data_IF_773158232530
#
_entry.id   IF_773158232530
#
_cell.length_a   1.000
_cell.length_b   1.000
_cell.length_c   1.000
_cell.angle_alpha   90.00
_cell.angle_beta   90.00
_cell.angle_gamma   90.00
#
_symmetry.space_group_name_H-M   'P 1'
#
loop_
_entity.id
_entity.type
_entity.pdbx_description
1 polymer ?
#
# COMPACT_ATOMS: atom_id res chain seq x y z
N UNK A 1 -25.34 -50.23 13.60
CA UNK A 1 -26.16 -48.72 13.38
C UNK A 1 -25.50 -48.39 12.82
N UNK A 2 -25.92 -48.76 11.18
CA UNK A 2 -26.95 -48.34 10.41
C UNK A 2 -26.34 -46.62 9.87
N UNK A 3 -26.32 -45.62 8.43
CA UNK A 3 -26.36 -46.32 7.53
C UNK A 3 -26.09 -45.09 6.22
N UNK A 4 -25.84 -45.70 5.60
CA UNK A 4 -26.00 -44.55 4.35
C UNK A 4 -25.50 -42.64 4.11
N UNK A 5 -24.19 -42.91 3.70
CA UNK A 5 -24.34 -42.80 1.58
C UNK A 5 -25.59 -41.31 1.10
N UNK A 6 -25.48 -40.47 1.51
CA UNK A 6 -26.33 -39.31 0.71
C UNK A 6 -25.25 -38.21 1.20
N UNK A 7 -24.99 -37.18 -0.13
CA UNK A 7 -24.91 -37.33 -1.24
C UNK A 7 -24.21 -36.04 -1.80
N UNK A 8 -23.58 -36.49 -3.36
CA UNK A 8 -23.10 -35.58 -4.05
C UNK A 8 -23.30 -34.28 -4.09
N UNK A 9 -22.65 -33.67 -4.57
CA UNK A 9 -23.34 -32.04 -5.48
C UNK A 9 -23.13 -30.78 -4.54
N UNK A 10 -21.64 -29.79 -4.76
CA UNK A 10 -20.91 -28.92 -5.06
C UNK A 10 -20.07 -28.77 -5.97
N UNK A 11 -19.98 -28.92 -7.55
CA UNK A 11 -19.03 -28.44 -8.63
C UNK A 11 -19.47 -27.41 -8.54
N UNK A 12 -18.45 -26.20 -8.96
CA UNK A 12 -18.44 -24.85 -9.68
C UNK A 12 -18.14 -23.95 -8.56
N UNK A 13 -17.57 -22.83 -9.07
CA UNK A 13 -16.50 -22.23 -10.52
C UNK A 13 -15.05 -22.61 -9.94
N UNK A 14 -14.15 -23.09 -10.84
CA UNK A 14 -12.94 -22.63 -11.10
C UNK A 14 -12.77 -22.01 -12.37
N UNK A 15 -12.84 -20.57 -11.91
CA UNK A 15 -12.40 -19.65 -13.76
C UNK A 15 -11.13 -20.42 -13.83
N UNK A 16 -11.12 -21.01 -15.09
CA UNK A 16 -9.70 -20.98 -15.70
C UNK A 16 -9.68 -19.93 -16.03
N UNK A 17 -8.50 -19.00 -16.07
CA UNK A 17 -8.27 -17.44 -16.78
C UNK A 17 -7.38 -18.51 -17.61
N UNK A 18 -8.64 -18.06 -19.03
CA UNK A 18 -7.59 -18.24 -20.13
C UNK A 18 -6.31 -17.60 -20.81
N UNK A 19 -5.30 -17.92 -20.55
CA UNK A 19 -3.58 -17.18 -21.18
C UNK A 19 -3.45 -17.38 -22.18
N UNK A 20 -4.72 -16.27 -23.29
CA UNK A 20 -4.31 -15.81 -24.42
C UNK A 20 -3.18 -15.25 -24.74
N UNK A 21 -1.76 -15.80 -26.07
CA UNK A 21 -0.64 -15.08 -26.03
C UNK A 21 -0.71 -13.83 -26.56
N UNK A 22 0.17 -13.09 -25.66
CA UNK A 22 0.10 -11.52 -26.64
C UNK A 22 1.43 -11.85 -27.15
N UNK A 23 1.27 -12.34 -28.71
CA UNK A 23 2.56 -11.73 -29.69
C UNK A 23 2.25 -10.62 -29.92
N UNK A 24 3.69 -9.84 -30.47
CA UNK A 24 3.69 -8.70 -30.98
C UNK A 24 4.19 -7.50 -30.48
N UNK A 25 5.10 -6.58 -30.40
CA UNK A 25 6.05 -7.08 -31.61
C UNK A 25 7.40 -6.14 -31.13
N UNK A 26 8.46 -6.38 -31.58
CA UNK A 26 10.48 -6.23 -31.68
C UNK A 26 10.09 -4.42 -32.05
N UNK A 27 10.62 -4.09 -31.08
CA UNK A 27 10.56 -2.33 -30.75
C UNK A 27 12.59 -2.46 -31.71
N UNK A 28 12.02 -1.96 -32.93
CA UNK A 28 13.36 -1.62 -33.61
C UNK A 28 14.02 -0.34 -32.75
N UNK A 29 15.54 -0.63 -32.74
CA UNK A 29 16.44 0.80 -32.69
C UNK A 29 16.60 1.98 -33.30
N UNK A 30 16.63 2.94 -33.04
CA UNK A 30 16.34 4.57 -33.68
C UNK A 30 16.93 5.16 -32.86
N UNK A 31 18.31 5.47 -32.53
CA UNK A 31 19.03 6.41 -32.30
C UNK A 31 19.13 7.81 -33.31
N UNK A 32 18.63 9.12 -32.72
CA UNK A 32 19.53 9.80 -33.63
C UNK A 32 18.97 11.55 -32.48
N UNK A 33 19.81 12.12 -32.04
CA UNK A 33 20.26 13.53 -31.48
C UNK A 33 19.73 14.90 -32.14
N UNK A 34 18.99 15.72 -31.82
CA UNK A 34 19.02 17.08 -32.24
C UNK A 34 18.77 18.04 -31.45
N UNK A 35 20.11 18.57 -30.66
CA UNK A 35 20.72 19.59 -31.01
C UNK A 35 20.43 20.94 -30.91
N UNK A 36 19.79 21.59 -29.66
CA UNK A 36 19.97 23.21 -29.61
C UNK A 36 18.58 23.99 -29.66
N UNK A 37 18.10 24.73 -29.06
CA UNK A 37 18.73 26.28 -28.99
C UNK A 37 17.60 27.15 -28.14
N UNK A 38 18.03 28.06 -27.40
CA UNK A 38 17.59 29.36 -26.66
C UNK A 38 16.26 30.02 -26.21
N UNK A 39 16.38 30.42 -25.24
CA UNK A 39 16.32 31.46 -24.49
C UNK A 39 15.21 31.95 -24.67
N UNK A 40 13.96 32.13 -23.11
CA UNK A 40 14.02 33.63 -22.82
C UNK A 40 13.62 34.62 -23.37
N UNK A 41 12.29 34.40 -22.98
CA UNK A 41 11.09 36.07 -23.15
C UNK A 41 10.38 36.04 -22.60
N UNK A 42 10.22 37.27 -21.34
CA UNK A 42 9.24 37.39 -20.99
C UNK A 42 8.79 38.74 -21.80
N UNK A 43 7.88 39.27 -21.51
CA UNK A 43 6.83 40.34 -22.29
C UNK A 43 5.45 40.31 -21.06
N UNK A 44 5.57 41.37 -20.43
CA UNK A 44 4.39 41.96 -19.78
C UNK A 44 3.19 42.78 -20.82
N UNK A 45 2.07 42.71 -21.05
CA UNK A 45 1.79 42.95 -22.30
C UNK A 45 0.09 43.51 -21.35
N UNK A 46 -0.04 44.18 -20.50
CA UNK A 46 -1.47 45.15 -20.44
C UNK A 46 -1.70 46.33 -21.42
N UNK A 47 -3.05 46.51 -22.24
CA UNK A 47 -3.78 47.22 -22.72
C UNK A 47 -4.79 46.79 -22.91
N UNK A 48 -5.77 48.11 -22.42
CA UNK A 48 -6.85 48.10 -21.85
C UNK A 48 -7.71 49.18 -23.35
N UNK A 49 -8.84 48.40 -23.32
CA UNK A 49 -9.85 49.70 -24.25
C UNK A 49 -10.85 49.03 -24.12
N UNK A 50 -12.12 49.21 -23.23
CA UNK A 50 -13.47 49.21 -23.28
C UNK A 50 -14.01 49.67 -24.69
N UNK A 51 -15.09 48.56 -25.02
CA UNK A 51 -16.31 48.75 -26.43
C UNK A 51 -16.99 48.08 -26.19
N UNK A 52 -18.37 48.87 -25.58
CA UNK A 52 -19.71 48.40 -25.87
C UNK A 52 -20.43 48.87 -27.11
N UNK A 53 -20.84 47.49 -27.66
CA UNK A 53 -22.18 47.75 -27.84
C UNK A 53 -22.21 46.47 -29.12
N UNK A 54 -23.36 45.66 -28.95
CA UNK A 54 -23.88 44.53 -29.67
C UNK A 54 -24.05 44.63 -31.15
N UNK A 55 -24.44 43.72 -31.48
CA UNK A 55 -25.52 43.58 -32.61
C UNK A 55 -26.07 41.83 -32.76
N UNK A 56 -27.29 41.47 -32.60
CA UNK A 56 -28.18 39.98 -32.76
C UNK A 56 -27.52 39.16 -33.53
N UNK A 57 -27.56 37.62 -33.39
CA UNK A 57 -28.36 36.77 -34.33
C UNK A 57 -27.09 35.49 -34.83
N UNK A 58 -26.62 34.62 -34.52
CA UNK A 58 -27.29 33.31 -35.24
C UNK A 58 -27.08 32.18 -34.56
N UNK A 59 -28.27 31.33 -33.76
CA UNK A 59 -28.17 30.11 -33.18
C UNK A 59 -28.74 29.08 -33.93
N UNK A 60 -27.37 27.80 -33.61
CA UNK A 60 -27.57 26.51 -34.04
C UNK A 60 -26.43 25.64 -33.42
N UNK A 61 -26.50 24.75 -33.20
CA UNK A 61 -27.23 23.77 -32.66
C UNK A 61 -26.26 23.49 -31.35
N UNK A 62 -26.05 22.71 -30.24
CA UNK A 62 -25.71 22.55 -28.90
C UNK A 62 -25.21 21.04 -29.50
N UNK A 63 -23.56 20.66 -29.18
CA UNK A 63 -22.89 19.55 -29.15
C UNK A 63 -23.11 19.33 -27.38
N UNK A 64 -23.73 18.26 -26.77
CA UNK A 64 -23.65 18.55 -25.88
C UNK A 64 -22.20 18.18 -25.01
N UNK A 65 -21.20 18.88 -24.73
CA UNK A 65 -20.58 18.37 -24.00
C UNK A 65 -21.15 17.37 -22.76
N UNK A 66 -20.89 16.24 -22.63
CA UNK A 66 -20.88 15.13 -20.97
C UNK A 66 -20.11 16.54 -19.92
N UNK A 67 -21.49 17.16 -19.39
CA UNK A 67 -21.21 17.53 -18.38
C UNK A 67 -20.85 16.40 -17.00
N UNK A 68 -19.45 16.20 -17.33
CA UNK A 68 -18.49 15.59 -15.96
C UNK A 68 -18.38 16.41 -15.09
N UNK A 69 -19.66 15.66 -14.05
CA UNK A 69 -20.11 15.92 -12.81
C UNK A 69 -18.43 15.42 -12.05
N UNK A 70 -17.24 16.51 -11.46
CA UNK A 70 -16.45 15.96 -10.81
C UNK A 70 -17.39 14.72 -9.72
N UNK A 71 -17.23 13.89 -9.80
CA UNK A 71 -17.25 12.76 -9.02
C UNK A 71 -16.48 13.01 -7.76
N UNK A 72 -16.80 13.39 -6.98
CA UNK A 72 -15.91 13.86 -5.78
C UNK A 72 -15.28 12.57 -5.34
N UNK A 73 -14.34 12.60 -5.19
CA UNK A 73 -13.18 11.56 -4.70
C UNK A 73 -13.39 11.94 -3.49
N UNK A 74 -14.47 11.56 -2.93
CA UNK A 74 -14.66 10.55 -1.55
C UNK A 74 -12.90 10.01 -1.34
N UNK A 75 -12.33 11.09 -0.73
CA UNK A 75 -10.75 11.19 -0.01
C UNK A 75 -10.11 9.61 -0.03
N UNK A 76 -9.15 8.68 -0.37
CA UNK A 76 -8.94 7.57 -0.07
C UNK A 76 -8.51 7.43 1.51
N UNK A 77 -8.73 6.42 2.16
CA UNK A 77 -8.48 6.31 3.37
C UNK A 77 -6.96 5.67 3.39
N UNK A 78 -6.48 6.86 4.59
CA UNK A 78 -5.17 6.67 5.15
C UNK A 78 -4.46 5.43 5.74
N UNK A 79 -4.01 4.79 5.03
CA UNK A 79 -3.54 3.49 5.96
C UNK A 79 -1.34 3.61 5.71
N UNK A 80 -0.94 3.62 7.26
CA UNK A 80 0.58 3.23 7.52
C UNK A 80 0.86 2.00 7.28
N UNK A 81 2.16 2.09 6.65
CA UNK A 81 2.70 0.66 7.19
C UNK A 81 3.92 0.94 7.27
N UNK A 82 4.51 -0.29 8.44
CA UNK A 82 5.19 0.18 9.42
C UNK A 82 6.63 -0.19 8.29
N UNK A 83 7.25 -1.32 8.05
CA UNK A 83 8.66 -0.95 6.67
C UNK A 83 8.41 -1.92 5.40
N UNK A 84 9.58 -2.37 4.43
CA UNK A 84 8.97 -2.29 3.46
C UNK A 84 7.98 -4.05 2.82
N UNK A 85 8.40 -4.53 3.53
CA UNK A 85 7.49 -5.97 2.99
C UNK A 85 6.22 -6.07 3.43
N UNK A 86 5.84 -5.05 4.51
CA UNK A 86 4.46 -4.58 5.37
C UNK A 86 3.92 -4.08 4.36
N UNK A 87 4.52 -2.71 3.65
CA UNK A 87 4.37 -1.83 2.66
C UNK A 87 3.83 -2.55 1.50
N UNK A 88 4.39 -3.59 1.23
CA UNK A 88 4.46 -3.85 -0.34
C UNK A 88 3.22 -4.46 -0.16
N UNK A 89 3.26 -5.52 0.99
CA UNK A 89 1.90 -6.56 1.10
C UNK A 89 0.37 -5.69 1.50
N UNK A 90 0.33 -4.57 2.26
CA UNK A 90 -0.41 -3.89 2.19
C UNK A 90 -0.95 -2.76 1.11
N UNK A 91 0.13 -3.12 0.60
CA UNK A 91 -0.66 -1.73 -0.79
C UNK A 91 -1.18 -2.60 -1.87
N UNK A 92 -0.47 -3.57 -2.43
CA UNK A 92 -1.28 -4.92 -3.14
C UNK A 92 -2.26 -5.57 -2.82
N UNK A 93 -2.65 -6.00 -1.45
CA UNK A 93 -4.19 -5.34 -1.14
C UNK A 93 -5.48 -4.47 -0.81
N UNK A 94 -4.71 -3.06 -0.25
CA UNK A 94 -5.73 -2.35 -0.70
C UNK A 94 -5.87 -2.06 -2.44
N UNK A 95 -4.47 -2.27 -2.62
CA UNK A 95 -4.56 -1.30 -4.54
C UNK A 95 -5.10 0.14 -4.70
N UNK A 96 -5.82 0.97 -5.15
CA UNK A 96 -6.62 2.17 -5.56
C UNK A 96 -7.29 2.77 -4.56
N UNK A 97 -7.81 2.08 -3.31
CA UNK A 97 -8.99 2.86 -2.70
C UNK A 97 -8.33 3.22 -1.42
N UNK A 98 -6.90 2.47 -1.42
CA UNK A 98 -6.33 3.47 0.10
C UNK A 98 -5.04 4.13 -0.68
N UNK A 99 -4.61 4.93 0.12
CA UNK A 99 -3.09 5.94 -0.25
C UNK A 99 -2.03 5.08 1.37
N UNK A 100 -1.59 4.55 0.93
CA UNK A 100 -0.85 3.53 1.92
C UNK A 100 0.71 4.73 2.34
N UNK A 101 0.92 5.00 2.81
CA UNK A 101 2.24 5.34 3.33
C UNK A 101 3.47 3.85 3.97
N UNK A 102 4.57 4.57 4.09
CA UNK A 102 5.36 3.89 4.51
C UNK A 102 6.12 4.74 6.01
N UNK A 103 6.69 3.94 6.90
CA UNK A 103 7.42 4.56 7.95
C UNK A 103 8.49 4.53 7.73
N UNK A 104 9.10 3.48 7.61
CA UNK A 104 10.71 3.31 7.59
C UNK A 104 11.18 2.87 6.17
N UNK A 105 11.86 4.27 6.07
CA UNK A 105 12.41 4.28 4.57
C UNK A 105 13.08 2.93 3.64
N UNK A 106 12.64 2.36 2.62
CA UNK A 106 13.50 1.55 1.99
C UNK A 106 14.94 1.53 2.09
N UNK A 107 15.87 0.78 2.36
CA UNK A 107 17.31 0.60 2.66
C UNK A 107 17.87 1.07 3.84
N UNK A 108 16.56 0.93 4.97
CA UNK A 108 16.86 1.32 6.55
C UNK A 108 16.65 -0.02 7.24
N UNK A 109 17.58 -0.29 8.52
CA UNK A 109 17.38 -1.09 9.19
C UNK A 109 16.42 -1.17 10.41
N UNK A 110 15.42 -2.49 10.55
CA UNK A 110 14.30 -1.88 11.41
C UNK A 110 14.45 -2.16 12.98
N UNK A 111 15.14 -2.90 13.05
CA UNK A 111 15.47 -3.11 14.17
C UNK A 111 16.23 -2.38 14.72
N UNK A 112 17.13 -1.39 14.24
CA UNK A 112 17.56 -0.07 14.84
C UNK A 112 17.01 1.22 14.47
N UNK A 113 15.78 0.95 13.98
CA UNK A 113 15.04 2.11 13.67
C UNK A 113 14.63 3.00 14.61
N UNK A 114 14.57 4.78 14.47
CA UNK A 114 13.99 5.39 15.46
C UNK A 114 12.91 6.13 14.36
N UNK A 115 12.16 6.33 15.51
CA UNK A 115 10.76 6.93 14.98
C UNK A 115 10.76 8.68 14.43
N UNK A 116 10.67 9.30 13.73
CA UNK A 116 10.62 10.49 13.40
C UNK A 116 9.63 11.23 14.02
N UNK A 117 9.34 12.39 14.44
CA UNK A 117 8.00 13.09 14.04
C UNK A 117 7.20 13.41 13.02
N UNK A 118 7.53 12.94 11.85
CA UNK A 118 7.10 12.74 10.55
C UNK A 118 6.12 11.46 10.46
N UNK A 119 7.16 10.07 11.76
CA UNK A 119 5.95 8.92 11.54
C UNK A 119 4.70 9.49 12.98
N UNK A 120 5.30 10.01 13.79
CA UNK A 120 4.16 10.19 15.07
C UNK A 120 2.75 11.06 13.61
N UNK A 121 3.29 11.94 12.83
CA UNK A 121 2.31 12.75 12.48
C UNK A 121 1.63 11.64 11.27
N UNK A 122 2.17 11.08 10.50
CA UNK A 122 1.80 9.98 9.57
C UNK A 122 0.41 9.32 10.54
N UNK A 123 1.15 8.27 11.75
CA UNK A 123 0.17 8.11 12.26
C UNK A 123 -1.49 8.70 13.01
N UNK A 124 -0.84 9.65 13.39
CA UNK A 124 -1.58 10.91 14.15
C UNK A 124 -3.07 10.99 12.88
N UNK A 125 -2.73 10.83 12.18
CA UNK A 125 -3.63 11.07 10.27
C UNK A 125 -4.12 9.71 9.78
N UNK A 126 -3.46 8.33 10.49
CA UNK A 126 -4.09 7.47 9.51
C UNK A 126 -5.35 7.25 10.03
N UNK A 127 -6.13 6.07 9.07
CA UNK A 127 -7.48 5.23 9.80
C UNK A 127 -6.54 3.91 10.66
N UNK A 128 -5.73 3.42 9.50
CA UNK A 128 -5.08 2.01 9.75
C UNK A 128 -3.67 2.14 9.86
N UNK A 129 -3.16 0.98 11.05
CA UNK A 129 -1.22 1.46 10.97
C UNK A 129 -1.41 -0.28 10.55
N UNK A 130 -0.43 -0.69 10.03
CA UNK A 130 -0.27 -2.42 9.57
C UNK A 130 0.98 -2.14 9.97
N UNK A 131 1.26 -3.79 10.98
CA UNK A 131 2.25 -3.95 11.43
C UNK A 131 3.20 -4.87 11.43
N UNK A 132 4.22 -5.70 10.89
CA UNK A 132 4.26 -6.77 11.10
C UNK A 132 4.36 -7.85 12.36
N UNK A 133 4.53 -7.23 13.47
CA UNK A 133 4.30 -7.99 14.33
C UNK A 133 5.28 -8.58 15.33
N UNK A 134 5.31 -9.58 16.48
CA UNK A 134 6.55 -10.60 16.69
C UNK A 134 7.23 -9.26 17.41
N UNK A 135 7.00 -8.45 17.76
CA UNK A 135 8.25 -7.58 18.31
C UNK A 135 9.20 -6.87 17.58
N UNK A 136 9.07 -7.04 15.95
CA UNK A 136 9.75 -6.41 15.31
C UNK A 136 10.27 -4.94 15.66
N UNK A 137 8.67 -4.04 15.36
CA UNK A 137 9.11 -2.63 15.53
C UNK A 137 9.14 -2.47 16.96
N UNK A 138 9.97 -2.63 17.30
CA UNK A 138 10.56 -1.92 18.69
C UNK A 138 10.25 0.04 18.85
N UNK A 139 10.33 0.83 17.86
CA UNK A 139 10.27 2.10 17.86
C UNK A 139 8.82 2.10 17.89
N UNK A 140 7.61 1.55 17.53
CA UNK A 140 6.45 1.47 17.49
C UNK A 140 5.31 1.74 18.40
N UNK A 141 5.66 1.78 19.68
CA UNK A 141 4.84 1.12 20.85
C UNK A 141 4.65 2.82 21.35
N UNK A 142 5.90 3.60 21.70
CA UNK A 142 6.23 4.82 22.26
C UNK A 142 5.49 6.29 20.53
N UNK A 143 5.57 5.37 19.28
CA UNK A 143 5.33 6.13 18.27
C UNK A 143 3.66 6.43 17.93
N UNK A 144 2.86 5.31 18.41
CA UNK A 144 2.01 5.31 18.54
C UNK A 144 1.12 6.11 19.74
N UNK A 145 1.34 5.94 20.72
CA UNK A 145 1.41 6.74 21.99
C UNK A 145 1.53 8.04 21.80
N UNK A 146 2.64 8.50 21.56
CA UNK A 146 2.55 10.45 21.07
C UNK A 146 1.61 10.46 20.27
N UNK A 147 1.56 9.64 18.80
CA UNK A 147 0.89 10.18 17.83
C UNK A 147 -1.04 10.70 18.52
N UNK A 148 -1.55 9.98 19.82
CA UNK A 148 -2.69 10.52 20.56
C UNK A 148 -4.02 9.98 19.62
N UNK A 149 -3.87 9.27 18.34
CA UNK A 149 -5.25 9.32 17.70
C UNK A 149 -5.85 8.17 18.34
N UNK A 150 -7.49 8.35 19.25
CA UNK A 150 -7.72 7.08 19.41
C UNK A 150 -8.44 6.35 18.38
N UNK A 151 -9.02 6.55 17.03
CA UNK A 151 -9.66 6.17 15.99
C UNK A 151 -8.56 5.30 15.17
N UNK A 152 -6.93 5.32 15.44
CA UNK A 152 -6.07 4.57 14.73
C UNK A 152 -6.95 3.24 15.12
N UNK A 153 -7.16 2.19 13.65
CA UNK A 153 -7.48 0.54 13.95
C UNK A 153 -6.04 0.15 13.57
N UNK A 154 -5.06 -0.51 14.33
CA UNK A 154 -3.50 -1.55 14.66
C UNK A 154 -4.07 -2.75 13.74
N UNK A 155 -3.36 -3.14 12.58
CA UNK A 155 -3.36 -4.33 12.43
C UNK A 155 -2.16 -4.90 12.49
N UNK A 156 -1.90 -6.05 12.97
CA UNK A 156 -0.79 -6.87 13.62
C UNK A 156 -0.76 -8.52 12.47
N UNK A 157 -0.01 -7.87 11.40
CA UNK A 157 0.06 -9.48 10.24
C UNK A 157 0.62 -10.51 10.91
N UNK A 158 1.22 -10.60 12.39
CA UNK A 158 1.57 -11.88 12.39
C UNK A 158 0.54 -12.52 13.05
N UNK A 159 -0.51 -12.38 13.41
CA UNK A 159 -1.71 -13.24 14.32
C UNK A 159 -2.23 -14.66 13.71
N UNK A 160 -1.90 -15.45 14.29
CA UNK A 160 -2.20 -17.07 14.50
C UNK A 160 -0.68 -17.31 13.73
N UNK A 161 0.37 -17.08 13.32
CA UNK A 161 1.24 -17.25 13.00
C UNK A 161 2.36 -17.71 14.23
N UNK A 162 2.92 -19.49 14.05
CA UNK A 162 3.49 -20.00 14.96
C UNK A 162 5.16 -20.02 14.19
N UNK A 163 5.89 -18.65 14.80
CA UNK A 163 7.21 -18.34 14.66
C UNK A 163 8.48 -19.29 14.57
N UNK A 164 9.30 -19.66 14.13
CA UNK A 164 10.47 -20.04 14.46
C UNK A 164 11.10 -19.42 15.80
N UNK A 165 11.13 -20.14 16.76
CA UNK A 165 11.81 -20.11 18.19
C UNK A 165 13.55 -20.30 17.91
N UNK A 166 14.04 -21.08 16.81
CA UNK A 166 15.21 -21.14 16.69
C UNK A 166 15.44 -21.31 14.89
N UNK A 167 16.91 -20.97 14.70
CA UNK A 167 17.06 -20.24 13.38
C UNK A 167 17.35 -21.83 12.52
N UNK A 168 18.45 -22.56 13.44
CA UNK A 168 18.93 -24.12 13.06
C UNK A 168 19.40 -24.41 14.25
N UNK A 169 18.99 -25.90 14.35
CA UNK A 169 20.09 -26.96 15.21
C UNK A 169 21.46 -26.77 15.06
N UNK A 170 21.84 -26.11 14.55
CA UNK A 170 23.40 -25.95 14.37
C UNK A 170 23.80 -25.11 15.69
N UNK A 171 22.94 -24.35 15.87
CA UNK A 171 23.96 -23.03 16.90
C UNK A 171 23.17 -23.33 18.02
N UNK A 172 23.61 -24.03 19.06
CA UNK A 172 23.23 -23.63 20.69
C UNK A 172 23.65 -22.35 20.93
N UNK A 173 23.13 -21.26 20.57
CA UNK A 173 23.77 -20.47 21.56
C UNK A 173 23.09 -20.65 23.07
N UNK A 174 24.50 -20.41 23.69
CA UNK A 174 24.36 -20.84 25.17
C UNK A 174 23.45 -20.71 26.05
N UNK A 175 23.06 -20.95 27.19
CA UNK A 175 21.84 -21.05 28.19
C UNK A 175 22.11 -19.46 28.73
N UNK A 176 22.87 -18.83 28.61
CA UNK A 176 23.04 -17.26 29.09
C UNK A 176 22.53 -16.04 27.87
N UNK A 177 23.12 -16.40 26.89
CA UNK A 177 22.80 -15.50 26.21
C UNK A 177 20.91 -15.27 25.96
N UNK A 178 20.07 -15.18 26.65
CA UNK A 178 18.99 -14.51 26.36
C UNK A 178 18.92 -13.47 25.58
N UNK A 179 19.07 -13.31 24.46
CA UNK A 179 18.40 -12.09 23.48
C UNK A 179 17.22 -11.54 23.96
N UNK A 180 16.89 -10.15 24.49
CA UNK A 180 15.69 -10.06 24.72
C UNK A 180 15.23 -9.66 23.83
N UNK A 181 15.55 -9.83 22.77
CA UNK A 181 14.83 -9.72 20.88
C UNK A 181 14.32 -10.68 20.44
N UNK A 182 12.63 -10.49 20.98
CA UNK A 182 11.50 -11.43 20.19
C UNK A 182 11.23 -12.74 21.49
N UNK A 183 10.94 -12.11 22.39
CA UNK A 183 10.17 -12.87 23.46
C UNK A 183 8.95 -13.75 22.77
N UNK A 184 8.96 -13.06 21.76
CA UNK A 184 7.38 -13.63 20.97
C UNK A 184 7.70 -14.85 19.54
N UNK A 185 9.31 -14.93 19.98
CA UNK A 185 9.73 -15.92 18.72
C UNK A 185 10.49 -14.67 17.58
N UNK A 186 11.17 -15.62 16.17
CA UNK A 186 11.77 -14.99 15.28
C UNK A 186 10.23 -13.98 14.28
N UNK A 187 10.54 -12.91 14.39
CA UNK A 187 9.86 -12.18 13.60
C UNK A 187 9.67 -12.01 12.26
N UNK A 188 10.92 -12.30 11.74
CA UNK A 188 11.79 -12.57 10.56
C UNK A 188 10.52 -13.69 9.48
N UNK A 189 9.29 -13.24 9.42
CA UNK A 189 8.38 -14.61 9.14
C UNK A 189 8.14 -14.16 7.30
N UNK A 190 8.28 -12.98 7.25
CA UNK A 190 8.24 -12.30 5.76
C UNK A 190 9.04 -13.01 5.05
N UNK A 191 9.92 -13.70 5.25
CA UNK A 191 11.26 -14.16 4.43
C UNK A 191 10.49 -16.18 3.99
N UNK A 192 9.41 -16.57 4.69
CA UNK A 192 8.95 -17.85 4.31
C UNK A 192 7.30 -17.45 3.62
N UNK A 193 7.81 -17.71 2.38
CA UNK A 193 6.42 -17.59 1.49
C UNK A 193 5.09 -18.17 1.79
N UNK A 194 5.15 -18.79 2.75
CA UNK A 194 4.17 -20.00 3.08
C UNK A 194 3.39 -19.01 4.56
N UNK A 195 4.25 -18.38 4.69
CA UNK A 195 3.77 -17.41 6.34
C UNK A 195 3.32 -16.41 5.85
N UNK A 196 3.70 -15.55 4.82
CA UNK A 196 3.22 -14.84 3.64
C UNK A 196 2.09 -14.57 3.50
N UNK A 197 1.24 -15.74 2.88
CA UNK A 197 0.24 -15.97 2.92
C UNK A 197 -0.83 -15.75 3.58
N UNK A 198 -0.55 -16.09 4.98
CA UNK A 198 -1.57 -15.76 6.30
C UNK A 198 -1.08 -14.20 6.54
N UNK A 199 0.13 -13.40 6.50
CA UNK A 199 0.28 -12.07 6.44
C UNK A 199 -0.35 -11.44 5.85
N UNK A 200 -0.54 -11.88 4.53
CA UNK A 200 -2.05 -11.05 3.34
C UNK A 200 -3.08 -11.29 3.75
N UNK A 201 -3.33 -12.53 4.31
CA UNK A 201 -4.75 -12.45 4.54
C UNK A 201 -5.00 -11.63 6.20
N UNK A 202 -4.09 -11.61 7.19
CA UNK A 202 -4.80 -10.69 7.88
C UNK A 202 -4.39 -9.02 8.06
N UNK A 203 -3.53 -8.70 7.42
CA UNK A 203 -4.08 -7.55 6.35
C UNK A 203 -5.15 -7.36 5.50
N UNK A 204 -5.79 -7.99 4.68
CA UNK A 204 -6.93 -8.36 4.05
C UNK A 204 -8.28 -8.02 5.38
N UNK A 205 -8.23 -9.16 5.65
CA UNK A 205 -9.29 -9.24 6.76
C UNK A 205 -9.35 -7.59 8.01
N UNK A 206 -8.26 -7.43 8.56
CA UNK A 206 -8.29 -6.27 9.17
C UNK A 206 -8.75 -4.79 8.32
N UNK A 207 -7.92 -5.00 6.97
CA UNK A 207 -8.49 -3.40 6.00
C UNK A 207 -9.96 -3.81 5.87
N UNK A 208 -10.55 -5.07 5.84
CA UNK A 208 -11.86 -5.09 5.24
C UNK A 208 -12.59 -4.76 6.39
N UNK A 209 -12.17 -4.92 8.03
CA UNK A 209 -12.66 -4.61 9.33
C UNK A 209 -12.51 -3.29 9.85
N UNK A 210 -11.67 -2.60 9.40
CA UNK A 210 -11.64 -1.08 9.58
C UNK A 210 -12.29 -0.04 8.72
#
# INVERSE_FOLDING_TARGET
MTEVEQASVLRRNIVIVNCREIRTGRQRSGTLPIITLLMLSMATGCSQSNSNQGTTSEQSPQAQEAVSTPQAQSGKTKVVATFLPIYLFTKAVAGDVADVEILVPPGTEVHEYQATPGNVKAIATAKVLVKNGLGLEQFLEGTVKNAQNSKLTEIDASIGIKPLNEISPVVKTTPDEKDQEHSQGNPHVWLDPVLVKQQVTNIRDGLIAA
#
